data_IF_055577585439
#
_entry.id   IF_055577585439
#
_cell.length_a   1.000
_cell.length_b   1.000
_cell.length_c   1.000
_cell.angle_alpha   90.00
_cell.angle_beta   90.00
_cell.angle_gamma   90.00
#
_symmetry.space_group_name_H-M   'P 1'
#
loop_
_entity.id
_entity.type
_entity.pdbx_description
1 polymer ?
#
# COMPACT_ATOMS: atom_id res chain seq x y z
N UNK A 1 -3.92 -41.60 -13.37
CA UNK A 1 -5.76 -41.28 -13.96
C UNK A 1 -6.14 -40.41 -13.91
N UNK A 2 -6.30 -39.63 -15.25
CA UNK A 2 -6.44 -38.41 -15.80
C UNK A 2 -6.60 -37.54 -15.79
N UNK A 3 -5.57 -36.66 -15.71
CA UNK A 3 -6.05 -34.82 -16.27
C UNK A 3 -5.76 -34.21 -17.38
N UNK A 4 -7.17 -34.68 -18.18
CA UNK A 4 -6.95 -34.31 -19.58
C UNK A 4 -7.85 -33.21 -19.53
N UNK A 5 -7.63 -32.12 -19.26
CA UNK A 5 -8.50 -30.62 -19.37
C UNK A 5 -7.83 -29.37 -20.05
N UNK A 6 -7.34 -29.33 -20.89
CA UNK A 6 -7.40 -27.90 -21.54
C UNK A 6 -8.92 -26.94 -21.95
N UNK A 7 -9.42 -26.43 -21.58
CA UNK A 7 -10.54 -25.54 -22.06
C UNK A 7 -10.63 -24.54 -22.73
N UNK A 8 -10.67 -24.85 -23.95
CA UNK A 8 -11.19 -23.41 -25.18
C UNK A 8 -12.38 -22.83 -24.20
N UNK A 9 -12.67 -21.50 -23.42
CA UNK A 9 -13.99 -21.07 -23.12
C UNK A 9 -15.08 -21.28 -23.07
N UNK A 10 -15.66 -22.42 -23.97
CA UNK A 10 -17.24 -22.93 -23.98
C UNK A 10 -18.07 -23.89 -23.66
N UNK A 11 -17.32 -24.87 -22.49
CA UNK A 11 -18.04 -26.47 -22.13
C UNK A 11 -17.83 -26.52 -20.98
N UNK A 12 -17.03 -25.32 -20.11
CA UNK A 12 -16.99 -26.38 -18.49
C UNK A 12 -18.50 -25.90 -17.86
N UNK A 13 -19.44 -26.44 -17.59
CA UNK A 13 -20.57 -26.42 -16.84
C UNK A 13 -19.94 -25.86 -15.22
N UNK A 14 -20.65 -25.09 -14.53
CA UNK A 14 -21.00 -24.69 -13.03
C UNK A 14 -20.07 -25.68 -11.91
N UNK A 15 -20.44 -26.62 -12.23
CA UNK A 15 -19.81 -28.12 -11.32
C UNK A 15 -18.39 -28.09 -11.42
N UNK A 16 -17.83 -27.53 -12.33
CA UNK A 16 -16.45 -28.44 -13.14
C UNK A 16 -15.41 -26.97 -12.65
N UNK A 17 -16.14 -25.84 -11.97
CA UNK A 17 -15.42 -24.78 -11.88
C UNK A 17 -15.28 -24.83 -10.43
N UNK A 18 -16.05 -25.20 -9.80
CA UNK A 18 -16.42 -25.26 -8.31
C UNK A 18 -15.72 -25.92 -7.69
N UNK A 19 -15.46 -27.41 -8.18
CA UNK A 19 -14.50 -28.74 -8.24
C UNK A 19 -13.26 -28.15 -8.38
N UNK A 20 -12.81 -27.57 -9.15
CA UNK A 20 -11.15 -27.08 -9.39
C UNK A 20 -10.72 -26.21 -8.57
N UNK A 21 -11.82 -24.95 -7.52
CA UNK A 21 -11.51 -23.83 -6.88
C UNK A 21 -11.74 -25.02 -5.43
N UNK A 22 -12.28 -25.97 -4.95
CA UNK A 22 -12.28 -26.47 -4.05
C UNK A 22 -10.87 -27.57 -3.80
N UNK A 23 -10.19 -27.80 -5.04
CA UNK A 23 -9.15 -28.96 -5.04
C UNK A 23 -7.94 -27.88 -4.24
N UNK A 24 -7.35 -28.49 -3.48
CA UNK A 24 -6.21 -28.35 -2.89
C UNK A 24 -4.89 -28.29 -4.29
N UNK A 25 -4.20 -27.53 -4.40
CA UNK A 25 -3.32 -27.07 -5.68
C UNK A 25 -3.49 -28.11 -6.73
N UNK A 26 -4.10 -28.30 -7.66
CA UNK A 26 -3.23 -29.63 -8.56
C UNK A 26 -2.15 -29.81 -8.25
N UNK A 27 -2.31 -31.27 -7.91
CA UNK A 27 -1.02 -32.15 -7.15
C UNK A 27 0.01 -31.34 -8.26
N UNK A 28 1.14 -30.98 -7.53
CA UNK A 28 2.81 -31.23 -8.06
C UNK A 28 3.04 -32.28 -8.67
N UNK A 29 2.71 -32.91 -10.07
CA UNK A 29 3.31 -33.66 -10.43
C UNK A 29 4.51 -34.26 -10.11
N UNK A 30 5.72 -34.77 -9.56
CA UNK A 30 7.15 -34.66 -9.41
C UNK A 30 7.64 -35.40 -10.59
N UNK A 31 6.78 -35.75 -12.18
CA UNK A 31 7.04 -35.98 -13.47
C UNK A 31 7.15 -35.71 -14.48
N UNK A 32 7.41 -34.71 -15.07
CA UNK A 32 7.14 -34.25 -16.38
C UNK A 32 6.89 -34.96 -17.00
N UNK A 33 5.26 -34.39 -18.43
CA UNK A 33 5.63 -32.83 -18.23
C UNK A 33 4.03 -32.72 -16.95
N UNK A 34 4.63 -31.05 -16.58
CA UNK A 34 3.74 -30.51 -15.00
C UNK A 34 2.66 -29.70 -16.39
N UNK A 35 1.52 -30.67 -16.05
CA UNK A 35 0.22 -29.60 -16.05
C UNK A 35 0.14 -28.96 -15.65
N UNK A 36 0.06 -27.47 -16.64
CA UNK A 36 -0.16 -26.34 -15.65
C UNK A 36 -1.89 -26.31 -15.51
N UNK A 37 -1.79 -25.97 -13.89
CA UNK A 37 -3.47 -25.95 -13.75
C UNK A 37 -3.62 -24.48 -13.52
N UNK A 38 -4.01 -23.96 -14.76
CA UNK A 38 -4.43 -22.76 -14.86
C UNK A 38 -5.91 -22.44 -13.88
N UNK A 39 -5.94 -21.32 -12.72
CA UNK A 39 -6.80 -21.34 -12.16
C UNK A 39 -8.43 -20.46 -12.54
N UNK A 40 -9.37 -21.58 -12.37
CA UNK A 40 -10.47 -20.98 -13.63
C UNK A 40 -10.71 -19.57 -13.20
N UNK A 41 -10.84 -18.70 -14.60
CA UNK A 41 -11.83 -17.23 -14.60
C UNK A 41 -12.99 -17.49 -14.50
N UNK A 42 -13.69 -16.76 -13.49
CA UNK A 42 -15.03 -16.32 -13.99
C UNK A 42 -15.45 -15.10 -14.55
N UNK A 43 -16.22 -15.31 -15.82
CA UNK A 43 -16.32 -14.46 -16.88
C UNK A 43 -17.91 -13.81 -16.95
N UNK A 44 -19.01 -14.74 -16.25
CA UNK A 44 -20.28 -14.97 -16.46
C UNK A 44 -20.72 -14.66 -15.01
N UNK A 45 -21.88 -13.94 -14.88
CA UNK A 45 -22.93 -14.28 -13.71
C UNK A 45 -23.45 -15.65 -13.16
N UNK A 46 -23.51 -16.47 -14.30
CA UNK A 46 -23.70 -17.74 -13.88
C UNK A 46 -22.44 -18.15 -13.23
N UNK A 47 -21.05 -17.99 -13.72
CA UNK A 47 -19.95 -18.54 -13.09
C UNK A 47 -20.10 -18.04 -11.31
N UNK A 48 -20.82 -16.81 -11.21
CA UNK A 48 -20.66 -15.62 -9.59
C UNK A 48 -21.79 -16.79 -8.92
N UNK A 49 -22.71 -16.55 -9.78
CA UNK A 49 -24.10 -17.49 -9.50
C UNK A 49 -23.63 -18.98 -8.21
N UNK A 50 -22.38 -19.88 -8.91
CA UNK A 50 -21.70 -20.92 -8.73
C UNK A 50 -21.84 -21.16 -7.31
N UNK A 51 -21.04 -19.63 -6.30
CA UNK A 51 -20.58 -19.51 -5.06
C UNK A 51 -21.39 -18.89 -3.89
N UNK A 52 -22.80 -19.46 -4.10
CA UNK A 52 -24.23 -18.98 -3.15
C UNK A 52 -23.87 -19.86 -2.15
N UNK A 53 -23.28 -21.09 -2.14
CA UNK A 53 -23.29 -21.95 -1.14
C UNK A 53 -21.79 -22.32 -0.94
N UNK A 54 -20.39 -21.24 -1.55
CA UNK A 54 -19.24 -21.58 -1.15
C UNK A 54 -18.47 -20.84 -0.29
N UNK A 55 -18.01 -21.87 1.30
CA UNK A 55 -17.58 -21.02 2.14
C UNK A 55 -16.47 -20.66 1.58
N UNK A 56 -15.29 -21.07 1.59
CA UNK A 56 -13.93 -21.58 1.11
C UNK A 56 -13.58 -21.75 -0.47
N UNK A 57 -13.07 -20.82 -0.40
CA UNK A 57 -11.83 -21.41 -2.20
C UNK A 57 -10.51 -21.63 -1.62
N UNK A 58 -10.27 -22.47 -2.17
CA UNK A 58 -8.56 -23.41 -1.81
C UNK A 58 -7.82 -23.26 -2.40
N UNK A 59 -7.84 -22.47 -3.68
CA UNK A 59 -7.43 -21.69 -4.40
C UNK A 59 -7.11 -20.18 -4.73
N UNK A 60 -6.74 -19.46 -5.93
CA UNK A 60 -7.29 -18.21 -6.47
C UNK A 60 -8.48 -18.22 -6.95
N UNK A 61 -8.85 -17.10 -6.41
CA UNK A 61 -10.31 -16.63 -6.92
C UNK A 61 -10.15 -15.62 -8.27
N UNK A 62 -10.22 -15.71 -9.51
CA UNK A 62 -10.25 -14.76 -10.54
C UNK A 62 -11.28 -14.40 -11.25
N UNK A 63 -11.21 -13.18 -11.28
CA UNK A 63 -12.74 -12.67 -12.05
C UNK A 63 -12.55 -11.80 -12.78
N UNK A 64 -12.41 -12.36 -14.54
CA UNK A 64 -12.04 -11.43 -15.33
C UNK A 64 -13.13 -11.30 -16.40
N UNK A 65 -14.06 -10.03 -16.49
CA UNK A 65 -15.22 -10.07 -17.09
C UNK A 65 -15.48 -8.84 -18.12
N UNK A 66 -16.06 -8.25 -19.11
CA UNK A 66 -16.44 -7.29 -19.82
C UNK A 66 -18.22 -6.73 -19.56
N UNK A 67 -19.05 -7.77 -18.62
CA UNK A 67 -19.96 -7.16 -17.91
C UNK A 67 -20.30 -6.77 -16.76
N UNK A 68 -21.39 -6.02 -16.44
CA UNK A 68 -21.53 -6.03 -15.00
C UNK A 68 -22.07 -7.17 -14.26
N UNK A 69 -20.94 -7.30 -12.90
CA UNK A 69 -21.26 -8.71 -12.24
C UNK A 69 -22.10 -8.17 -10.61
N UNK A 70 -23.12 -8.96 -10.63
CA UNK A 70 -23.79 -9.07 -9.06
C UNK A 70 -23.05 -9.77 -8.13
N UNK A 71 -22.18 -9.46 -7.09
CA UNK A 71 -20.98 -10.21 -6.54
C UNK A 71 -21.96 -10.54 -4.92
N UNK A 72 -23.52 -10.49 -5.24
CA UNK A 72 -24.31 -10.71 -4.03
C UNK A 72 -24.09 -12.20 -3.78
N UNK A 73 -24.18 -13.34 -4.90
CA UNK A 73 -23.84 -14.91 -4.63
C UNK A 73 -22.77 -15.07 -3.60
N UNK A 74 -21.47 -14.20 -3.39
CA UNK A 74 -20.92 -14.80 -2.62
C UNK A 74 -20.72 -13.86 -1.60
N UNK A 75 -21.87 -13.77 -1.07
CA UNK A 75 -22.18 -13.50 0.60
C UNK A 75 -22.13 -14.96 1.20
N UNK A 76 -21.77 -15.85 1.28
CA UNK A 76 -21.48 -17.39 2.05
C UNK A 76 -20.14 -17.32 2.09
N UNK A 77 -19.20 -16.77 1.23
CA UNK A 77 -17.94 -16.62 1.22
C UNK A 77 -16.60 -16.27 2.21
N UNK A 78 -16.22 -16.78 3.09
CA UNK A 78 -15.81 -16.46 4.47
C UNK A 78 -13.87 -16.82 4.06
N UNK A 79 -13.41 -17.78 3.49
CA UNK A 79 -11.95 -17.57 3.03
C UNK A 79 -11.85 -17.93 1.35
N UNK A 80 -10.76 -16.86 1.14
CA UNK A 80 -9.86 -17.47 -0.27
C UNK A 80 -8.25 -17.69 0.06
N UNK A 81 -8.06 -19.03 -0.05
CA UNK A 81 -6.19 -19.41 0.64
C UNK A 81 -5.75 -18.75 -0.72
N UNK A 82 -5.90 -18.87 -1.42
CA UNK A 82 -5.12 -18.25 -2.84
C UNK A 82 -4.92 -16.63 -2.84
N UNK A 83 -5.22 -15.85 -4.13
CA UNK A 83 -5.18 -14.60 -4.42
C UNK A 83 -6.85 -14.54 -4.76
N UNK A 84 -7.18 -13.30 -4.57
CA UNK A 84 -8.71 -12.64 -5.19
C UNK A 84 -8.13 -11.72 -6.19
N UNK A 85 -8.28 -12.00 -7.06
CA UNK A 85 -7.89 -11.55 -8.39
C UNK A 85 -9.13 -10.41 -9.09
N UNK A 86 -9.51 -9.32 -9.05
CA UNK A 86 -10.66 -8.91 -10.18
C UNK A 86 -10.47 -8.17 -10.61
N UNK A 87 -10.53 -7.81 -12.45
CA UNK A 87 -10.24 -6.75 -13.59
C UNK A 87 -11.77 -7.27 -14.24
N UNK A 88 -12.05 -6.53 -14.53
CA UNK A 88 -13.80 -5.95 -15.26
C UNK A 88 -14.21 -4.57 -15.49
N UNK A 89 -14.39 -4.39 -16.92
CA UNK A 89 -14.46 -3.87 -17.93
C UNK A 89 -15.70 -3.02 -17.61
N UNK A 90 -16.97 -3.81 -16.78
CA UNK A 90 -18.37 -2.80 -16.91
C UNK A 90 -18.66 -2.95 -15.49
N UNK A 91 -17.67 -3.68 -14.26
CA UNK A 91 -17.81 -3.42 -12.64
C UNK A 91 -18.62 -1.89 -12.34
N UNK A 92 -18.98 -1.47 -11.75
CA UNK A 92 -19.63 -0.41 -11.33
C UNK A 92 -19.17 -0.40 -9.80
N UNK A 93 -19.29 -1.17 -8.74
CA UNK A 93 -19.06 -1.63 -7.89
C UNK A 93 -17.93 -2.82 -7.25
N UNK A 94 -17.76 -2.74 -6.13
CA UNK A 94 -17.13 -4.23 -5.40
C UNK A 94 -17.91 -3.67 -4.17
N UNK A 95 -19.11 -4.96 -3.51
CA UNK A 95 -20.07 -4.92 -2.22
C UNK A 95 -19.94 -5.97 -1.95
N UNK A 96 -19.96 -7.53 -2.56
CA UNK A 96 -20.37 -8.54 -2.24
C UNK A 96 -19.68 -9.05 -1.22
N UNK A 97 -18.32 -9.21 -0.75
CA UNK A 97 -17.58 -9.90 -0.16
C UNK A 97 -17.37 -9.76 1.29
N UNK A 98 -18.60 -9.10 2.14
CA UNK A 98 -18.34 -8.43 3.38
C UNK A 98 -17.96 -9.20 4.57
N UNK A 99 -18.78 -10.77 3.76
CA UNK A 99 -18.28 -11.91 4.87
C UNK A 99 -17.14 -12.32 4.76
N UNK A 100 -16.30 -12.10 3.96
CA UNK A 100 -14.55 -12.19 3.69
C UNK A 100 -14.32 -12.07 5.07
N UNK A 101 -13.36 -12.71 5.43
CA UNK A 101 -12.77 -12.71 6.70
C UNK A 101 -10.71 -12.82 6.53
N UNK A 102 -10.60 -13.84 5.79
CA UNK A 102 -9.24 -13.71 5.27
C UNK A 102 -8.95 -14.05 4.08
N UNK A 103 -7.82 -13.62 3.09
CA UNK A 103 -7.06 -14.03 2.14
C UNK A 103 -5.91 -13.97 1.86
N UNK A 104 -5.10 -15.15 1.06
CA UNK A 104 -4.20 -15.04 0.98
C UNK A 104 -3.36 -16.27 2.21
N UNK A 105 -4.23 -17.27 2.82
CA UNK A 105 -3.65 -18.10 3.99
C UNK A 105 -2.73 -19.16 3.58
N UNK A 106 -2.50 -19.45 2.29
CA UNK A 106 -1.47 -20.38 2.36
C UNK A 106 -0.26 -19.90 1.61
N UNK A 107 1.13 -20.05 1.89
CA UNK A 107 2.31 -19.42 0.78
C UNK A 107 2.12 -19.60 -0.22
N UNK A 108 1.89 -18.90 -1.25
CA UNK A 108 2.37 -18.97 -2.81
C UNK A 108 3.68 -19.15 -2.86
N UNK A 109 4.02 -20.55 -3.22
CA UNK A 109 5.04 -20.71 -3.77
C UNK A 109 6.04 -20.22 -4.83
N UNK A 110 5.56 -19.29 -5.38
CA UNK A 110 6.12 -18.07 -6.27
C UNK A 110 5.73 -16.65 -5.79
N UNK A 111 6.61 -15.85 -5.52
CA UNK A 111 6.84 -14.53 -5.05
C UNK A 111 5.91 -13.12 -5.26
N UNK A 112 5.59 -12.89 -4.21
CA UNK A 112 4.41 -11.84 -4.35
C UNK A 112 3.18 -11.96 -4.50
N UNK A 113 2.75 -13.45 -3.93
CA UNK A 113 1.06 -13.41 -3.98
C UNK A 113 0.57 -12.50 -3.42
N UNK A 114 0.05 -11.47 -4.33
CA UNK A 114 -1.18 -10.53 -3.51
C UNK A 114 -2.40 -10.82 -3.41
N UNK A 115 -2.34 -10.54 -2.17
CA UNK A 115 -4.34 -11.44 -1.43
C UNK A 115 -5.40 -10.66 -1.92
N UNK A 116 -5.41 -9.32 -2.32
CA UNK A 116 -6.41 -8.67 -2.53
C UNK A 116 -5.81 -7.67 -3.94
N UNK A 117 -6.34 -7.81 -5.04
CA UNK A 117 -5.49 -7.19 -6.46
C UNK A 117 -6.88 -6.92 -7.07
N UNK A 118 -7.47 -5.67 -7.32
CA UNK A 118 -8.34 -4.96 -8.17
C UNK A 118 -8.19 -3.99 -8.58
N UNK A 119 -7.75 -4.66 -9.93
CA UNK A 119 -7.10 -3.82 -11.31
C UNK A 119 -7.71 -3.66 -12.56
N UNK A 120 -7.08 -2.43 -13.44
CA UNK A 120 -8.15 -2.12 -14.50
C UNK A 120 -9.48 -2.16 -14.81
N UNK A 121 -10.14 -1.98 -13.82
CA UNK A 121 -11.69 -1.40 -13.86
C UNK A 121 -12.42 -0.11 -14.52
N UNK A 122 -12.22 0.19 -15.18
CA UNK A 122 -12.00 1.61 -15.59
C UNK A 122 -13.60 2.27 -15.17
N UNK A 123 -14.82 1.64 -15.37
CA UNK A 123 -16.12 1.89 -14.57
C UNK A 123 -16.08 1.69 -12.86
N UNK A 124 -15.11 1.21 -12.56
CA UNK A 124 -15.29 0.62 -11.02
C UNK A 124 -15.75 2.42 -10.21
N UNK A 125 -16.28 2.74 -9.51
CA UNK A 125 -16.68 3.86 -9.00
C UNK A 125 -16.66 3.52 -7.63
N UNK A 126 -16.38 2.69 -6.57
CA UNK A 126 -16.19 2.19 -5.07
C UNK A 126 -15.93 0.70 -4.99
N UNK A 127 -15.35 1.09 -3.60
CA UNK A 127 -14.93 -0.60 -2.88
C UNK A 127 -15.42 -0.40 -1.89
N UNK A 128 -16.49 -0.86 -1.27
CA UNK A 128 -17.49 -0.94 0.15
C UNK A 128 -17.23 -2.82 0.41
N UNK A 129 -17.19 -3.82 -0.05
CA UNK A 129 -17.22 -5.06 -0.11
C UNK A 129 -16.32 -6.11 0.80
N UNK A 130 -15.50 -4.82 2.02
CA UNK A 130 -14.82 -6.29 2.34
C UNK A 130 -14.66 -6.07 3.60
N UNK A 131 -15.51 -5.81 4.63
CA UNK A 131 -15.72 -5.37 5.73
C UNK A 131 -15.30 -5.63 6.86
N UNK A 132 -15.26 -7.53 6.92
CA UNK A 132 -14.67 -8.26 8.05
C UNK A 132 -13.68 -9.00 7.46
N UNK A 133 -12.50 -8.43 6.68
CA UNK A 133 -11.05 -9.05 6.18
C UNK A 133 -10.63 -8.38 7.30
N UNK A 134 -9.57 -9.42 7.78
CA UNK A 134 -8.58 -9.40 8.67
C UNK A 134 -7.15 -10.60 8.70
N UNK A 135 -6.45 -9.83 8.81
CA UNK A 135 -5.34 -10.84 9.05
C UNK A 135 -5.71 -12.23 9.29
N UNK A 136 -5.09 -13.42 8.12
CA UNK A 136 -5.58 -14.97 8.79
C UNK A 136 -5.38 -14.86 10.00
N UNK A 137 -5.71 -15.69 10.74
CA UNK A 137 -5.54 -17.02 11.96
C UNK A 137 -4.94 -18.10 11.60
N UNK A 138 -4.52 -18.67 10.34
CA UNK A 138 -4.13 -19.82 9.86
C UNK A 138 -2.66 -19.85 10.56
N UNK A 139 -1.91 -20.77 11.29
CA UNK A 139 -0.98 -20.79 11.48
C UNK A 139 0.55 -20.63 10.14
N UNK A 140 -0.05 -20.83 9.35
CA UNK A 140 0.63 -20.18 8.29
C UNK A 140 0.87 -19.30 7.65
N UNK A 141 -0.44 -18.25 8.37
CA UNK A 141 -1.45 -17.22 7.63
C UNK A 141 -0.76 -15.91 7.61
N UNK A 142 -0.92 -15.61 6.49
CA UNK A 142 0.16 -14.42 6.23
C UNK A 142 -0.87 -12.63 6.27
N UNK A 143 -0.78 -11.77 6.57
CA UNK A 143 -0.97 -10.80 6.57
C UNK A 143 -1.71 -10.72 4.73
N UNK A 144 -3.28 -9.93 4.84
CA UNK A 144 -3.24 -9.60 3.40
C UNK A 144 -2.56 -8.80 2.85
N UNK A 145 -2.03 -8.59 1.40
CA UNK A 145 -1.49 -7.32 0.64
C UNK A 145 -2.49 -6.82 -0.15
N UNK A 146 -3.31 -5.59 0.24
CA UNK A 146 -4.01 -4.93 -0.82
C UNK A 146 -3.48 -4.21 -2.19
N UNK A 147 -3.98 -4.22 -3.00
CA UNK A 147 -3.58 -3.48 -4.37
C UNK A 147 -4.61 -3.17 -5.24
N UNK A 148 -4.54 -1.90 -5.30
CA UNK A 148 -5.91 -1.04 -5.69
C UNK A 148 -5.29 -0.43 -6.56
N UNK A 149 -5.07 -0.87 -8.63
CA UNK A 149 -4.36 0.02 -9.01
C UNK A 149 -4.87 -0.18 -10.47
N UNK A 150 -4.79 1.38 -11.13
CA UNK A 150 -5.87 1.60 -12.93
C UNK A 150 -7.08 1.66 -12.55
N UNK A 151 -7.56 1.83 -11.67
CA UNK A 151 -9.09 2.07 -11.46
C UNK A 151 -9.70 3.89 -11.55
N UNK A 152 -9.36 4.08 -12.82
CA UNK A 152 -9.79 5.33 -13.28
C UNK A 152 -10.90 6.42 -12.74
N UNK A 153 -12.13 5.84 -12.95
CA UNK A 153 -13.38 6.54 -12.31
C UNK A 153 -13.28 6.01 -10.80
N UNK A 154 -12.54 5.25 -9.93
CA UNK A 154 -12.46 5.04 -8.56
C UNK A 154 -12.69 6.00 -7.91
N UNK A 155 -13.39 6.50 -7.35
CA UNK A 155 -13.79 7.61 -6.34
C UNK A 155 -13.77 7.56 -5.13
N UNK A 156 -14.11 6.55 -4.56
CA UNK A 156 -14.03 6.10 -3.24
C UNK A 156 -13.75 4.73 -2.58
N UNK A 157 -12.64 4.78 -1.36
CA UNK A 157 -12.64 3.17 -0.97
C UNK A 157 -13.23 3.25 0.61
N UNK A 158 -13.92 2.13 0.40
CA UNK A 158 -14.84 2.20 2.41
C UNK A 158 -14.88 0.58 2.76
N UNK A 159 -14.08 -0.05 2.24
CA UNK A 159 -14.37 -1.53 2.41
C UNK A 159 -13.85 -2.07 3.52
N UNK A 160 -12.44 -2.01 4.26
CA UNK A 160 -11.76 -2.76 4.76
C UNK A 160 -11.73 -2.28 6.64
N UNK A 161 -12.52 -2.52 7.01
CA UNK A 161 -12.93 -1.84 8.16
C UNK A 161 -12.63 -2.37 9.67
N UNK A 162 -12.44 -3.74 9.38
CA UNK A 162 -12.03 -4.33 10.37
C UNK A 162 -10.27 -5.29 10.14
N UNK A 163 -9.85 -4.39 9.08
CA UNK A 163 -8.50 -4.94 8.80
C UNK A 163 -7.87 -4.39 9.62
N UNK A 164 -6.92 -4.99 10.65
CA UNK A 164 -5.88 -4.69 11.73
C UNK A 164 -4.49 -4.74 11.44
N UNK A 165 -4.35 -5.85 10.58
CA UNK A 165 -2.22 -5.95 9.92
C UNK A 165 -3.01 -6.27 8.84
N UNK A 166 -1.97 -5.70 8.04
CA UNK A 166 -1.65 -6.16 6.43
C UNK A 166 0.06 -6.87 6.02
N UNK A 167 0.08 -7.07 4.67
CA UNK A 167 1.56 -7.23 4.15
C UNK A 167 1.48 -5.83 3.45
N UNK A 168 1.07 -5.01 3.05
CA UNK A 168 1.00 -3.97 2.32
C UNK A 168 0.23 -3.36 1.60
N UNK A 169 -0.14 -2.26 1.55
CA UNK A 169 -1.38 -1.33 0.79
C UNK A 169 -1.09 -0.52 -0.06
N UNK A 170 -1.34 -1.10 -1.17
CA UNK A 170 -0.73 0.02 -2.57
C UNK A 170 -2.14 0.30 -3.54
N UNK A 171 -2.06 1.47 -3.43
CA UNK A 171 -2.78 2.44 -4.30
C UNK A 171 -2.60 3.36 -4.84
N UNK A 172 -2.45 2.81 -6.64
CA UNK A 172 -1.59 3.47 -7.34
C UNK A 172 -2.94 4.01 -8.60
N UNK A 173 -2.45 4.60 -9.27
CA UNK A 173 -3.12 5.23 -10.45
C UNK A 173 -4.73 5.55 -10.43
N UNK A 174 -5.19 5.87 -9.28
CA UNK A 174 -6.81 5.93 -9.59
C UNK A 174 -6.96 7.13 -9.40
N UNK A 175 -6.86 8.01 -10.39
CA UNK A 175 -6.62 9.38 -10.76
C UNK A 175 -7.65 10.35 -10.68
N UNK A 176 -9.34 9.50 -10.35
CA UNK A 176 -10.47 9.95 -9.79
C UNK A 176 -10.72 9.83 -8.19
N UNK A 177 -10.00 8.93 -7.33
CA UNK A 177 -9.89 8.34 -5.87
C UNK A 177 -9.76 9.91 -5.32
N UNK A 178 -10.91 10.50 -4.53
CA UNK A 178 -10.50 11.47 -3.69
C UNK A 178 -10.53 11.87 -2.29
N UNK A 179 -11.25 10.20 -1.70
CA UNK A 179 -10.59 9.62 -0.61
C UNK A 179 -10.45 7.99 -0.42
N UNK A 180 -9.78 7.98 0.80
CA UNK A 180 -9.77 6.54 1.15
C UNK A 180 -10.28 6.54 2.73
N UNK A 181 -11.21 5.63 3.06
CA UNK A 181 -11.97 5.58 4.35
C UNK A 181 -11.63 3.84 4.37
N UNK A 182 -12.02 3.76 5.82
CA UNK A 182 -11.90 2.15 6.08
C UNK A 182 -10.55 1.32 6.02
N UNK A 183 -9.21 1.90 6.15
CA UNK A 183 -8.35 1.27 6.68
C UNK A 183 -8.48 1.63 8.23
N UNK A 184 -9.06 2.63 9.12
CA UNK A 184 -8.88 2.79 10.45
C UNK A 184 -8.92 1.75 11.70
N UNK A 185 -9.01 0.66 11.11
CA UNK A 185 -8.70 -0.37 12.17
C UNK A 185 -7.08 -0.89 11.97
N UNK A 186 -6.63 -0.32 10.83
CA UNK A 186 -4.66 -0.81 10.61
C UNK A 186 -4.12 -0.22 11.16
N UNK A 187 -3.33 -0.92 12.12
CA UNK A 187 -1.87 -1.01 13.01
C UNK A 187 -1.01 -1.22 12.62
N UNK A 188 -0.62 -2.06 12.06
CA UNK A 188 0.78 -3.14 11.62
C UNK A 188 0.40 -3.01 10.02
N UNK A 189 1.63 -2.76 9.28
CA UNK A 189 2.20 -2.99 8.08
C UNK A 189 3.28 -4.36 8.59
N UNK A 190 3.22 -5.74 8.36
CA UNK A 190 4.29 -6.21 9.25
C UNK A 190 5.27 -6.71 7.72
N UNK A 191 5.07 -6.82 6.88
CA UNK A 191 5.86 -8.12 5.77
C UNK A 191 5.71 -6.78 4.23
N UNK A 192 6.48 -7.25 3.40
CA UNK A 192 6.33 -6.56 2.02
C UNK A 192 6.98 -5.17 2.04
N UNK A 193 6.39 -3.97 1.23
CA UNK A 193 6.55 -2.73 0.62
C UNK A 193 6.20 -1.49 1.77
N UNK A 194 5.67 -2.06 2.09
CA UNK A 194 4.70 -0.93 3.66
C UNK A 194 3.49 -0.32 2.63
N UNK A 195 2.95 0.65 2.95
CA UNK A 195 1.82 1.44 2.67
C UNK A 195 2.41 2.32 0.99
N UNK A 196 1.91 2.32 0.29
CA UNK A 196 2.40 3.23 -0.88
C UNK A 196 0.91 3.13 -1.70
N UNK A 197 0.98 4.93 -2.15
CA UNK A 197 -0.34 5.80 -2.59
C UNK A 197 0.56 6.58 -3.51
N UNK A 198 0.12 6.17 -4.64
CA UNK A 198 0.71 7.13 -6.03
C UNK A 198 -0.30 7.50 -7.24
N UNK A 199 0.32 8.57 -7.57
CA UNK A 199 -0.46 8.87 -9.01
C UNK A 199 -1.97 8.96 -8.63
N UNK A 200 -2.83 9.19 -7.52
CA UNK A 200 -3.92 10.00 -7.31
C UNK A 200 -4.35 11.07 -7.09
N UNK A 201 -4.22 11.75 -8.75
CA UNK A 201 -4.29 13.15 -8.33
C UNK A 201 -5.39 14.07 -7.66
N UNK A 202 -6.53 13.73 -7.60
CA UNK A 202 -7.78 14.36 -7.16
C UNK A 202 -7.80 13.60 -5.45
N UNK A 203 -7.12 12.75 -5.17
CA UNK A 203 -7.29 12.58 -3.75
C UNK A 203 -6.67 13.70 -2.38
N UNK A 204 -7.28 13.99 -1.48
CA UNK A 204 -7.57 15.51 -1.05
C UNK A 204 -7.24 14.71 0.31
N UNK A 205 -8.12 13.55 0.99
CA UNK A 205 -7.83 12.83 2.07
C UNK A 205 -7.35 11.77 2.46
N UNK A 206 -6.75 11.09 3.71
CA UNK A 206 -6.36 9.84 3.60
C UNK A 206 -6.57 9.67 5.27
N UNK A 207 -7.96 9.69 5.59
CA UNK A 207 -8.22 9.92 7.29
C UNK A 207 -7.87 8.54 8.11
N UNK A 208 -7.95 7.28 7.29
CA UNK A 208 -7.72 5.57 7.45
C UNK A 208 -6.76 5.33 8.43
N UNK A 209 -5.46 6.43 8.10
CA UNK A 209 -4.14 5.49 8.54
C UNK A 209 -3.87 5.85 10.13
N UNK A 210 -4.38 7.40 10.28
CA UNK A 210 -4.34 7.75 11.79
C UNK A 210 -3.91 6.53 12.83
N UNK A 211 -4.23 5.47 13.04
CA UNK A 211 -4.12 4.15 13.93
C UNK A 211 -2.53 3.51 13.46
N UNK A 212 -2.27 3.56 12.62
CA UNK A 212 -1.26 3.01 11.56
C UNK A 212 0.57 3.30 12.71
N UNK A 213 0.77 2.32 13.25
CA UNK A 213 1.81 2.04 14.39
C UNK A 213 3.44 1.87 13.78
N UNK A 214 3.10 0.61 13.49
CA UNK A 214 4.52 0.43 12.57
C UNK A 214 4.65 -0.14 11.30
N UNK A 215 5.20 0.17 10.18
CA UNK A 215 5.07 -0.48 8.90
C UNK A 215 6.98 -0.98 8.81
N UNK A 216 6.95 -2.40 8.81
CA UNK A 216 7.72 -3.15 8.29
C UNK A 216 8.94 -2.87 6.59
N UNK A 217 7.78 -2.26 5.85
CA UNK A 217 8.16 -1.59 4.93
C UNK A 217 7.90 0.22 4.74
N UNK A 218 7.93 0.59 3.87
CA UNK A 218 8.26 2.44 3.66
C UNK A 218 6.61 2.57 3.68
N UNK A 219 6.64 3.92 4.03
CA UNK A 219 5.61 4.69 4.17
C UNK A 219 5.56 5.45 2.64
N UNK A 220 5.37 5.50 1.30
CA UNK A 220 5.33 6.34 -0.02
C UNK A 220 3.96 6.88 -0.17
N UNK A 221 4.60 8.51 -0.17
CA UNK A 221 3.06 9.31 -0.77
C UNK A 221 3.72 9.95 -1.92
N UNK A 222 3.37 9.67 -3.34
CA UNK A 222 4.12 10.30 -4.38
C UNK A 222 2.52 10.70 -5.11
N UNK A 223 3.01 11.74 -6.29
CA UNK A 223 1.91 12.56 -6.93
C UNK A 223 0.72 12.74 -6.41
N UNK A 224 0.80 13.15 -5.32
CA UNK A 224 -0.89 13.63 -4.36
C UNK A 224 -0.97 14.75 -4.69
N UNK A 225 -1.17 15.73 -5.51
CA UNK A 225 -1.39 17.28 -5.04
C UNK A 225 -2.38 17.79 -5.06
N UNK A 226 -3.83 17.35 -4.72
CA UNK A 226 -4.40 17.76 -3.84
C UNK A 226 -4.50 17.35 -2.42
N UNK A 227 -3.76 16.67 -1.83
CA UNK A 227 -3.32 16.40 -0.81
C UNK A 227 -2.93 17.62 0.22
N UNK A 228 -3.89 18.21 1.30
CA UNK A 228 -3.86 19.59 1.49
C UNK A 228 -3.50 19.42 2.98
N UNK A 229 -3.63 18.48 3.87
CA UNK A 229 -4.03 17.51 5.19
C UNK A 229 -3.74 16.20 5.12
N UNK A 230 -2.50 15.86 6.49
CA UNK A 230 -2.21 14.87 7.12
C UNK A 230 -2.40 14.55 8.46
N UNK A 231 -3.36 14.42 9.24
CA UNK A 231 -3.01 13.74 10.53
C UNK A 231 -3.08 12.28 10.84
N UNK A 232 -2.08 11.54 10.12
CA UNK A 232 -2.50 9.87 9.63
C UNK A 232 -1.20 9.65 10.58
N UNK A 233 -0.22 10.01 10.73
CA UNK A 233 0.50 8.89 10.73
C UNK A 233 1.52 9.21 12.45
N UNK A 234 0.51 10.54 13.39
CA UNK A 234 0.50 10.32 14.61
C UNK A 234 1.17 9.36 15.74
N UNK A 235 0.57 8.00 15.58
CA UNK A 235 0.85 6.79 16.18
C UNK A 235 1.98 6.17 15.64
N UNK A 236 2.53 6.66 14.59
CA UNK A 236 4.35 5.55 14.25
C UNK A 236 4.92 5.75 14.97
N UNK A 237 5.55 4.71 15.74
CA UNK A 237 6.93 3.98 16.02
C UNK A 237 7.87 3.79 15.31
N UNK A 238 7.54 3.04 13.91
CA UNK A 238 8.60 2.59 13.10
C UNK A 238 8.06 2.59 11.37
N UNK A 239 9.14 3.08 10.77
CA UNK A 239 9.14 2.25 9.45
C UNK A 239 10.32 2.11 8.99
N UNK A 240 10.62 1.43 7.31
CA UNK A 240 11.53 1.51 6.92
C UNK A 240 12.30 2.59 6.15
N UNK A 241 11.52 3.31 5.35
CA UNK A 241 11.40 4.47 4.64
C UNK A 241 10.16 5.67 4.70
N UNK A 242 10.34 6.89 4.90
CA UNK A 242 9.43 7.54 4.47
C UNK A 242 9.47 8.64 2.81
N UNK A 243 8.68 8.39 2.21
CA UNK A 243 8.67 9.08 1.16
C UNK A 243 7.57 10.24 0.88
N UNK A 244 7.77 11.24 0.56
CA UNK A 244 7.00 12.54 -0.08
C UNK A 244 7.47 13.58 -0.94
N UNK A 245 6.74 13.43 -1.53
CA UNK A 245 7.03 13.85 -3.59
C UNK A 245 5.86 14.39 -4.15
N UNK A 246 5.92 15.47 -4.43
CA UNK A 246 4.66 16.08 -4.96
C UNK A 246 3.37 16.13 -4.21
N UNK A 247 3.39 16.34 -2.84
CA UNK A 247 2.36 16.73 -2.18
C UNK A 247 1.82 18.09 -2.44
N UNK A 248 0.42 18.41 -2.18
CA UNK A 248 -0.10 19.64 -1.77
C UNK A 248 -0.21 20.10 -0.59
N UNK A 249 0.93 19.73 -0.05
CA UNK A 249 0.85 19.68 1.89
C UNK A 249 1.68 21.21 2.06
N UNK A 250 1.04 21.47 3.09
CA UNK A 250 1.86 23.23 3.40
C UNK A 250 2.99 22.53 4.83
N UNK A 251 2.97 21.83 5.20
CA UNK A 251 3.60 21.01 6.33
C UNK A 251 3.55 19.54 6.58
N UNK A 252 4.38 19.18 7.23
CA UNK A 252 4.43 17.40 7.78
C UNK A 252 4.36 17.15 9.22
N UNK A 253 3.39 17.96 9.99
CA UNK A 253 3.14 18.04 11.53
C UNK A 253 2.38 16.23 11.48
N UNK A 254 2.21 15.51 10.34
CA UNK A 254 1.79 14.31 10.53
C UNK A 254 2.59 13.55 11.05
N UNK A 255 3.82 13.47 11.07
CA UNK A 255 4.91 12.72 11.90
C UNK A 255 4.61 13.28 12.87
N UNK A 256 4.25 14.13 13.93
CA UNK A 256 4.12 14.55 15.58
C UNK A 256 3.67 13.44 16.14
N UNK A 257 4.97 12.43 16.54
CA UNK A 257 4.10 11.31 17.44
C UNK A 257 4.20 11.65 18.85
N UNK A 258 3.45 10.82 19.94
CA UNK A 258 3.31 11.23 21.21
C UNK A 258 5.42 10.29 21.62
N UNK A 259 5.49 9.42 20.98
CA UNK A 259 6.25 8.65 21.13
C UNK A 259 7.75 8.61 19.92
N UNK A 260 8.79 7.40 20.66
CA UNK A 260 10.03 7.95 19.55
C UNK A 260 9.59 7.28 17.98
N UNK A 261 9.82 7.58 16.93
CA UNK A 261 9.76 7.57 15.76
C UNK A 261 11.42 6.91 15.22
N UNK A 262 11.58 5.88 14.78
CA UNK A 262 12.53 5.17 13.66
C UNK A 262 12.21 5.20 12.45
N UNK A 263 12.98 5.79 11.61
CA UNK A 263 12.87 5.53 10.16
C UNK A 263 14.25 5.79 9.40
N UNK A 264 14.52 4.44 8.77
CA UNK A 264 15.40 4.21 8.39
C UNK A 264 16.25 5.17 6.93
N UNK A 265 14.86 5.85 6.36
CA UNK A 265 15.48 6.84 5.18
C UNK A 265 14.56 7.64 4.87
N UNK A 266 14.74 8.83 5.21
CA UNK A 266 13.60 10.15 5.34
C UNK A 266 13.41 10.70 3.69
N UNK A 267 13.03 11.10 2.81
CA UNK A 267 12.76 11.97 1.62
C UNK A 267 12.15 12.73 1.04
N UNK A 268 11.74 13.90 1.10
CA UNK A 268 10.82 14.92 1.10
C UNK A 268 11.44 15.79 0.25
N UNK A 269 10.50 15.44 -1.00
CA UNK A 269 11.20 16.31 -2.67
C UNK A 269 9.94 16.39 -3.70
N UNK A 270 10.10 17.68 -3.93
CA UNK A 270 9.21 18.57 -5.19
C UNK A 270 7.88 18.92 -4.42
N UNK A 271 7.59 19.17 -2.77
CA UNK A 271 6.48 19.56 -2.59
C UNK A 271 5.93 21.07 -2.85
N UNK A 272 5.53 21.37 -3.44
CA UNK A 272 5.47 22.97 -4.38
C UNK A 272 4.57 23.98 -3.17
N UNK A 273 3.64 23.31 -1.87
CA UNK A 273 3.19 24.14 -1.29
C UNK A 273 4.03 23.97 0.00
N UNK A 274 5.18 23.16 0.42
CA UNK A 274 5.27 23.22 1.54
C UNK A 274 6.09 24.21 2.19
N UNK A 275 5.66 24.96 3.45
CA UNK A 275 6.97 25.57 3.55
C UNK A 275 7.21 25.07 4.82
N UNK A 276 6.97 23.81 5.83
CA UNK A 276 7.66 24.14 7.24
C UNK A 276 7.71 22.85 7.42
N UNK A 277 8.99 21.81 7.51
CA UNK A 277 9.18 20.73 7.96
C UNK A 277 9.01 20.59 8.72
N UNK A 278 8.25 20.41 9.45
CA UNK A 278 7.71 20.06 11.42
C UNK A 278 7.37 18.46 11.88
N UNK A 279 6.98 18.00 12.89
CA UNK A 279 5.89 16.76 13.10
C UNK A 279 7.39 15.35 13.60
N UNK A 280 8.80 15.66 12.98
CA UNK A 280 9.49 14.68 13.08
C UNK A 280 10.09 14.60 14.53
N UNK A 281 9.91 15.52 15.18
CA UNK A 281 10.64 16.25 16.58
C UNK A 281 10.49 15.08 17.27
N UNK A 282 10.45 13.69 17.20
CA UNK A 282 10.69 12.45 18.29
C UNK A 282 11.41 11.40 17.04
N UNK A 283 12.28 11.91 15.99
CA UNK A 283 12.80 11.14 14.69
C UNK A 283 14.30 11.04 15.65
N UNK A 284 14.35 9.71 16.25
CA UNK A 284 15.60 9.54 16.96
C UNK A 284 16.86 9.11 16.41
N UNK A 285 16.47 8.56 15.37
CA UNK A 285 17.83 7.74 14.25
C UNK A 285 17.33 7.39 13.02
N UNK A 286 18.27 7.66 12.43
CA UNK A 286 17.68 7.12 10.75
C UNK A 286 18.43 6.01 10.53
N UNK A 287 18.43 4.50 11.08
CA UNK A 287 18.57 3.61 11.11
C UNK A 287 18.88 2.69 9.60
N UNK A 288 19.96 2.67 9.43
CA UNK A 288 20.13 1.85 8.00
C UNK A 288 22.20 1.97 8.03
N UNK A 289 22.48 1.03 6.92
CA UNK A 289 23.82 0.88 6.23
C UNK A 289 23.89 1.95 5.42
N UNK A 290 22.93 3.18 5.18
CA UNK A 290 23.35 4.56 4.17
C UNK A 290 22.04 5.04 4.74
N UNK A 291 21.99 5.21 5.98
CA UNK A 291 21.10 6.29 6.80
C UNK A 291 20.68 7.69 5.89
N UNK A 292 19.83 8.07 5.36
CA UNK A 292 19.68 8.85 4.21
C UNK A 292 18.25 9.76 4.83
N UNK A 293 18.93 11.34 5.14
CA UNK A 293 17.70 12.11 4.91
C UNK A 293 17.92 12.98 3.62
N UNK A 294 16.75 13.04 2.73
CA UNK A 294 16.71 13.51 1.28
C UNK A 294 15.94 15.27 1.94
N UNK A 295 16.09 16.45 1.53
CA UNK A 295 15.12 16.98 1.48
C UNK A 295 15.63 18.23 0.17
N UNK A 296 14.84 17.92 -0.87
CA UNK A 296 14.95 18.80 -2.42
C UNK A 296 13.97 19.15 -3.09
N UNK A 297 14.34 20.21 -3.82
CA UNK A 297 13.15 21.01 -4.50
C UNK A 297 11.51 21.23 -3.90
N UNK A 298 12.02 21.55 -2.85
CA UNK A 298 10.58 22.08 -2.41
C UNK A 298 10.75 23.59 -1.92
N UNK A 299 10.51 24.57 -2.96
CA UNK A 299 10.25 25.74 -3.56
C UNK A 299 10.03 26.68 -2.20
N UNK A 300 8.68 26.44 -2.09
CA UNK A 300 8.48 27.39 -0.78
C UNK A 300 8.62 27.06 0.51
N UNK A 301 9.76 25.99 0.46
CA UNK A 301 10.44 25.64 2.41
C UNK A 301 11.10 26.67 2.86
N UNK A 302 10.56 27.35 4.17
CA UNK A 302 11.38 28.44 4.76
C UNK A 302 12.02 28.13 5.73
N UNK A 303 11.57 26.86 6.39
CA UNK A 303 11.69 26.55 8.20
C UNK A 303 11.58 24.95 8.28
N UNK A 304 12.43 24.33 8.75
CA UNK A 304 12.72 23.22 9.19
C UNK A 304 13.01 23.06 10.93
N UNK A 305 11.66 22.78 11.79
CA UNK A 305 11.59 22.54 12.81
C UNK A 305 10.94 21.60 13.38
N UNK A 306 11.89 20.43 13.69
CA UNK A 306 11.06 18.96 13.71
C UNK A 306 12.55 17.91 14.13
N UNK A 307 13.75 18.10 13.75
CA UNK A 307 14.98 17.57 14.29
C UNK A 307 15.65 17.48 15.30
N UNK A 308 15.31 17.80 16.49
CA UNK A 308 15.82 18.20 17.63
C UNK A 308 16.18 16.91 18.32
N UNK A 309 15.45 15.79 18.07
CA UNK A 309 15.92 14.31 18.49
C UNK A 309 16.47 13.58 17.48
N UNK A 310 16.62 14.16 16.39
CA UNK A 310 17.87 13.09 15.86
C UNK A 310 19.55 13.18 15.94
N UNK A 311 20.00 11.64 16.19
CA UNK A 311 20.96 11.57 16.26
C UNK A 311 21.52 10.41 15.07
N UNK A 312 22.65 11.01 14.60
CA UNK A 312 23.61 10.64 13.21
C UNK A 312 24.58 10.11 14.10
N UNK A 313 25.05 8.93 14.21
CA UNK A 313 26.26 8.24 15.27
C UNK A 313 26.93 7.27 13.60
N UNK A 314 26.29 6.75 13.04
CA UNK A 314 26.82 6.12 11.82
C UNK A 314 27.80 6.72 10.63
N UNK A 315 29.08 6.63 10.83
CA UNK A 315 29.83 7.30 8.95
C UNK A 315 28.78 7.13 7.86
N UNK A 316 28.28 6.24 7.86
CA UNK A 316 27.42 6.22 6.30
C UNK A 316 26.17 6.51 6.30
N UNK A 317 25.56 7.87 7.42
CA UNK A 317 24.73 8.28 7.29
C UNK A 317 24.72 9.53 6.73
N UNK A 318 24.05 10.13 5.78
CA UNK A 318 23.91 10.63 4.48
C UNK A 318 22.80 11.85 4.67
N UNK A 319 22.87 12.98 4.90
CA UNK A 319 21.98 13.96 4.58
C UNK A 319 22.33 14.88 3.95
N UNK A 320 20.95 14.91 3.04
CA UNK A 320 21.37 16.15 1.80
C UNK A 320 20.17 17.47 1.85
N UNK A 321 20.45 18.10 1.77
CA UNK A 321 19.53 19.70 1.73
C UNK A 321 19.82 20.40 0.80
N UNK A 322 19.02 20.09 -0.54
CA UNK A 322 19.46 21.10 -2.06
C UNK A 322 18.58 21.65 -2.05
N UNK A 323 18.15 22.65 -3.72
CA UNK A 323 17.20 23.06 -4.61
C UNK A 323 16.12 23.62 -3.41
N UNK A 324 16.16 23.58 -2.25
CA UNK A 324 15.14 24.79 -1.69
C UNK A 324 15.32 26.06 -1.33
N UNK A 325 15.41 26.89 -2.61
CA UNK A 325 16.02 28.22 -2.30
C UNK A 325 15.17 29.42 -1.20
N UNK A 326 14.01 28.79 -0.37
CA UNK A 326 13.80 29.53 0.49
C UNK A 326 13.92 29.56 1.83
N UNK A 327 14.95 28.24 1.84
CA UNK A 327 15.32 27.88 3.22
C UNK A 327 16.91 28.21 3.61
N UNK A 328 16.78 28.70 4.45
CA UNK A 328 17.68 29.09 5.23
C UNK A 328 18.29 28.32 5.91
N UNK A 329 19.18 27.94 6.35
CA UNK A 329 20.46 26.95 7.06
C UNK A 329 19.33 26.73 8.35
N UNK A 330 18.74 25.44 8.51
CA UNK A 330 18.13 24.64 9.46
C UNK A 330 19.06 24.48 10.70
N UNK A 331 19.71 25.42 11.39
CA UNK A 331 20.50 25.14 12.60
C UNK A 331 20.35 23.70 13.07
N UNK A 332 19.29 23.28 13.51
CA UNK A 332 19.02 21.60 14.28
C UNK A 332 19.52 20.97 13.41
N UNK A 333 20.05 21.04 11.73
CA UNK A 333 20.51 20.10 11.27
C UNK A 333 21.71 19.92 11.11
N UNK A 334 22.30 21.49 11.45
CA UNK A 334 23.73 22.07 11.27
C UNK A 334 24.99 20.75 12.31
N UNK A 335 24.18 20.29 13.62
CA UNK A 335 25.08 20.13 14.68
C UNK A 335 25.29 18.49 14.03
N UNK A 336 24.50 18.16 13.24
CA UNK A 336 24.78 16.08 12.30
C UNK A 336 26.03 16.49 11.94
N UNK A 337 26.50 15.13 12.30
CA UNK A 337 27.87 14.84 11.52
C UNK A 337 27.31 14.48 10.14
N UNK A 338 28.32 15.04 8.53
CA UNK A 338 28.16 14.53 7.53
C UNK A 338 26.53 15.28 6.58
N UNK A 339 26.40 16.29 7.07
CA UNK A 339 25.66 17.09 5.99
C UNK A 339 26.56 17.44 4.42
N UNK A 340 26.07 16.71 3.43
CA UNK A 340 26.64 16.90 2.02
C UNK A 340 25.66 18.04 1.37
N UNK A 341 26.56 18.58 0.67
CA UNK A 341 26.32 19.77 -0.18
C UNK A 341 24.76 20.50 -0.43
N UNK A 342 24.62 21.75 -0.32
CA UNK A 342 23.24 22.15 -0.58
C UNK A 342 23.64 23.55 -1.24
N UNK A 343 23.79 22.97 -2.87
CA UNK A 343 23.20 23.99 -3.87
C UNK A 343 21.85 24.23 -3.61
N UNK A 344 21.42 25.24 -4.53
CA UNK A 344 20.08 25.75 -4.72
C UNK A 344 19.42 26.31 -3.36
N UNK A 345 19.75 26.18 -2.48
CA UNK A 345 19.12 26.55 -1.05
C UNK A 345 19.47 28.37 -0.57
N UNK A 346 18.84 28.99 -0.07
CA UNK A 346 19.28 30.27 0.70
C UNK A 346 20.38 30.80 0.77
N UNK A 347 21.36 29.54 1.99
CA UNK A 347 22.47 29.98 2.06
C UNK A 347 22.55 28.54 1.72
N UNK A 348 23.84 28.77 0.98
CA UNK A 348 24.51 27.40 1.08
C UNK A 348 25.63 27.05 2.39
N UNK A 349 24.66 25.90 2.91
CA UNK A 349 24.86 25.60 4.03
C UNK A 349 26.29 24.69 4.40
N UNK A 350 26.94 25.11 3.69
CA UNK A 350 28.89 24.31 3.26
C UNK A 350 29.34 24.58 4.58
N UNK A 351 29.90 23.46 5.73
CA UNK A 351 30.61 23.41 6.57
C UNK A 351 31.82 24.12 6.20
N UNK A 352 32.35 25.24 7.05
CA UNK A 352 34.27 25.38 6.77
C UNK A 352 34.31 24.01 7.07
N UNK A 353 35.67 23.49 6.81
CA UNK A 353 36.73 22.20 7.14
C UNK A 353 36.69 22.15 8.23
N UNK A 354 36.62 20.97 9.47
CA UNK A 354 36.96 21.00 10.64
C UNK A 354 38.59 21.39 10.65
N UNK A 355 38.56 22.49 11.39
CA UNK A 355 40.12 22.99 12.05
C UNK A 355 40.02 22.76 13.71
N UNK A 356 39.95 21.83 14.37
CA UNK A 356 40.17 21.02 15.89
C UNK A 356 39.24 20.92 16.27
#
# INVERSE_FOLDING_TARGET
MLCPIQFTHAQAGITSIINQLLLDDCPIQTEPPLAVCTPPVLETQADIDAFQSVEVVKGHLQIEAETDLDFSPFANLREIQGILYIQNGALSSINGFNNLESVGTRAASFGFGRAVQIENNPNLVSISGFQNLRKSTHPEGWSPYINILFNPSLTQINGFNQLDQAAGVSIRYNTNLTTVTGFGSLHTIDTGIGLVITNSAALSTLPSFANLTTSSGGIELYNLPSITSMPWFQNMTSTSWVRVHNLGISDLRSFNNSGFLTVRRLSITNNPNLTLISGFQNLRSIEGVAGDLYISDNALLNNVTGFNSLITNDPTDYISISDNPNLNCPVELFMLQDIAYSSGNLVNCATTPYDF
#
